data_IF_870947311540
#
_entry.id   IF_870947311540
#
_cell.length_a   1.000
_cell.length_b   1.000
_cell.length_c   1.000
_cell.angle_alpha   90.00
_cell.angle_beta   90.00
_cell.angle_gamma   90.00
#
_symmetry.space_group_name_H-M   'P 1'
#
loop_
_entity.id
_entity.type
_entity.pdbx_description
1 polymer ?
#
# COMPACT_ATOMS: atom_id res chain seq x y z
N UNK A 1 -13.57 20.34 0.80
CA UNK A 1 -12.60 20.08 1.97
C UNK A 1 -12.24 21.54 2.32
N UNK A 2 -11.81 21.87 3.74
CA UNK A 2 -11.74 23.72 3.63
C UNK A 2 -10.20 23.74 3.90
N UNK A 3 -9.68 24.27 2.36
CA UNK A 3 -8.56 24.47 2.20
C UNK A 3 -7.49 24.87 2.94
N UNK A 4 -8.41 25.70 3.67
CA UNK A 4 -7.79 27.12 5.03
C UNK A 4 -6.71 26.42 5.87
N UNK A 5 -6.94 24.55 6.30
CA UNK A 5 -6.29 24.01 7.47
C UNK A 5 -5.24 22.66 6.80
N UNK A 6 -5.69 22.52 5.40
CA UNK A 6 -5.28 21.39 4.52
C UNK A 6 -3.77 21.76 4.30
N UNK A 7 -3.39 22.92 3.71
CA UNK A 7 -2.24 23.61 3.75
C UNK A 7 -1.32 23.72 4.50
N UNK A 8 -1.76 24.60 5.75
CA UNK A 8 -0.93 25.04 6.82
C UNK A 8 -0.47 23.56 7.27
N UNK A 9 -1.32 22.53 7.21
CA UNK A 9 -1.04 21.08 8.07
C UNK A 9 0.04 20.51 7.06
N UNK A 10 0.29 20.41 5.48
CA UNK A 10 0.95 19.76 5.02
C UNK A 10 2.30 20.41 4.94
N UNK A 11 2.36 22.09 5.35
CA UNK A 11 3.46 22.22 5.53
C UNK A 11 4.21 22.45 7.00
N UNK A 12 3.15 22.19 7.90
CA UNK A 12 3.33 22.20 8.96
C UNK A 12 3.69 20.73 9.02
N UNK A 13 3.58 19.38 9.07
CA UNK A 13 4.41 17.75 8.48
C UNK A 13 5.90 18.37 7.13
N UNK A 14 6.06 18.63 6.62
CA UNK A 14 6.81 19.65 5.93
C UNK A 14 8.18 19.73 6.95
N UNK A 15 7.62 20.53 7.19
CA UNK A 15 8.68 21.81 8.13
C UNK A 15 9.73 20.67 9.74
N UNK A 16 8.31 20.35 10.20
CA UNK A 16 8.50 18.85 10.80
C UNK A 16 9.74 18.09 10.79
N UNK A 17 9.14 17.70 9.73
CA UNK A 17 10.38 16.55 8.84
C UNK A 17 11.90 17.35 8.43
N UNK A 18 11.61 18.60 7.88
CA UNK A 18 13.15 19.12 7.88
C UNK A 18 14.12 19.53 9.07
N UNK A 19 13.40 19.99 9.67
CA UNK A 19 13.73 20.12 11.36
C UNK A 19 14.00 18.95 11.92
N UNK A 20 13.25 18.16 11.81
CA UNK A 20 13.61 16.28 12.47
C UNK A 20 15.17 15.91 11.95
N UNK A 21 15.25 16.10 10.91
CA UNK A 21 15.91 15.90 9.69
C UNK A 21 17.16 16.18 9.87
N UNK A 22 16.68 17.79 10.06
CA UNK A 22 18.05 18.55 10.62
C UNK A 22 18.33 18.16 12.12
N UNK A 23 17.91 18.32 13.01
CA UNK A 23 18.58 17.80 14.21
C UNK A 23 18.69 16.63 14.60
N UNK A 24 18.80 15.21 13.09
CA UNK A 24 19.65 14.54 12.95
C UNK A 24 20.78 14.62 12.16
N UNK A 25 21.20 15.86 11.93
CA UNK A 25 23.03 15.88 11.23
C UNK A 25 23.55 16.39 12.19
N UNK A 26 24.12 14.98 12.57
CA UNK A 26 25.88 15.15 12.67
C UNK A 26 26.58 15.56 10.88
N UNK A 27 26.50 16.34 10.59
CA UNK A 27 27.70 16.36 9.22
C UNK A 27 28.52 14.99 8.74
N UNK A 28 27.68 14.30 8.34
CA UNK A 28 28.55 12.81 8.00
C UNK A 28 29.78 13.48 7.39
N UNK A 29 30.54 12.88 8.34
CA UNK A 29 32.33 13.39 7.72
C UNK A 29 32.67 11.94 7.09
N UNK A 30 31.83 10.87 7.57
CA UNK A 30 32.65 9.76 6.74
C UNK A 30 31.86 8.82 5.99
N UNK A 31 32.20 7.86 5.32
CA UNK A 31 31.21 7.13 4.22
C UNK A 31 30.45 5.65 5.19
N UNK A 32 31.36 5.37 6.42
CA UNK A 32 30.73 4.78 6.92
C UNK A 32 29.44 5.47 7.63
N UNK A 33 29.86 6.69 8.01
CA UNK A 33 28.30 7.61 8.61
C UNK A 33 27.61 7.93 8.06
N UNK A 34 28.10 8.33 6.71
CA UNK A 34 26.88 8.49 5.21
C UNK A 34 25.88 6.84 4.94
N UNK A 35 26.31 6.18 4.92
CA UNK A 35 26.01 4.55 4.10
C UNK A 35 25.33 3.92 5.45
N UNK A 36 25.81 3.72 6.42
CA UNK A 36 25.36 3.34 7.35
C UNK A 36 25.27 3.55 9.32
N UNK A 37 25.32 5.01 9.08
CA UNK A 37 25.14 5.46 10.17
C UNK A 37 26.41 5.38 11.39
N UNK A 38 27.44 4.76 10.84
CA UNK A 38 28.73 4.33 11.54
C UNK A 38 28.03 2.79 12.63
N UNK A 39 27.23 2.31 12.00
CA UNK A 39 26.55 1.16 12.60
C UNK A 39 25.85 1.30 14.26
N UNK A 40 25.68 2.52 14.66
CA UNK A 40 25.28 2.77 16.03
C UNK A 40 23.71 3.44 16.17
N UNK A 41 23.03 3.04 15.30
CA UNK A 41 21.47 2.99 14.99
C UNK A 41 20.94 1.95 16.61
N UNK A 42 19.63 2.28 17.43
CA UNK A 42 19.30 1.66 18.14
C UNK A 42 18.62 0.61 17.58
N UNK A 43 18.15 -0.91 18.17
CA UNK A 43 17.15 -1.70 17.79
C UNK A 43 15.61 -1.05 17.91
N UNK A 44 15.04 -0.31 18.91
CA UNK A 44 13.89 0.43 18.20
C UNK A 44 13.70 1.81 17.62
N UNK A 45 14.70 2.30 17.60
CA UNK A 45 14.40 3.90 16.60
C UNK A 45 14.66 3.11 15.34
N UNK A 46 15.86 1.68 14.76
CA UNK A 46 15.70 1.90 13.57
C UNK A 46 14.61 0.84 13.36
N UNK A 47 13.76 0.39 14.01
CA UNK A 47 12.61 -0.97 13.81
C UNK A 47 11.28 0.26 13.81
N UNK A 48 11.34 1.24 14.54
CA UNK A 48 10.44 2.18 13.93
C UNK A 48 10.56 3.04 12.14
N UNK A 49 11.40 3.34 12.21
CA UNK A 49 12.27 3.81 10.93
C UNK A 49 11.87 2.67 10.34
N UNK A 50 12.24 1.69 10.19
CA UNK A 50 11.83 0.48 8.89
C UNK A 50 10.40 0.32 8.75
N UNK A 51 9.81 0.01 10.22
CA UNK A 51 8.26 0.05 9.61
C UNK A 51 7.91 1.39 8.82
N UNK A 52 8.44 2.67 9.40
CA UNK A 52 7.96 4.10 8.59
C UNK A 52 8.60 3.92 6.71
N UNK A 53 9.20 2.74 6.36
CA UNK A 53 9.57 3.02 5.16
C UNK A 53 8.67 1.95 4.69
N UNK A 54 8.22 0.98 5.45
CA UNK A 54 6.94 0.05 4.96
C UNK A 54 5.38 0.94 4.95
N UNK A 55 5.18 1.93 5.48
CA UNK A 55 3.95 2.47 5.95
C UNK A 55 4.20 3.71 4.44
N UNK A 56 4.50 2.74 3.18
CA UNK A 56 4.30 3.79 1.76
C UNK A 56 3.29 4.08 1.58
N UNK A 57 3.01 5.28 0.12
CA UNK A 57 1.93 5.51 -0.80
C UNK A 57 1.52 4.23 -1.37
N UNK A 58 2.00 3.42 -1.42
CA UNK A 58 1.29 2.41 -2.03
C UNK A 58 0.82 1.65 -1.34
N UNK A 59 1.52 1.36 0.14
CA UNK A 59 0.93 -0.08 1.20
C UNK A 59 -0.28 0.98 1.71
N UNK A 60 -0.30 2.03 1.83
CA UNK A 60 -1.53 2.86 2.05
C UNK A 60 -2.71 3.18 1.25
N UNK A 61 -2.39 4.07 0.20
CA UNK A 61 -2.77 4.53 -0.65
C UNK A 61 -3.51 3.45 -1.83
N UNK A 62 -1.84 2.64 -2.31
CA UNK A 62 -2.74 1.38 -3.17
C UNK A 62 -3.71 0.30 -2.58
N UNK A 63 -3.56 -0.62 -1.35
CA UNK A 63 -3.74 -1.73 -0.68
C UNK A 63 -5.59 -0.70 -0.36
N UNK A 64 -5.70 0.26 -0.06
CA UNK A 64 -6.74 1.24 0.24
C UNK A 64 -7.58 0.81 -1.18
N UNK A 65 -6.75 1.43 -2.10
CA UNK A 65 -7.62 1.47 -3.79
C UNK A 65 -7.69 0.32 -3.87
N UNK A 66 -7.23 -0.78 -4.13
CA UNK A 66 -7.38 -2.34 -4.26
C UNK A 66 -8.58 -2.74 -3.90
N UNK A 67 -8.56 -2.40 -2.20
CA UNK A 67 -9.68 -2.85 -1.24
C UNK A 67 -11.43 -2.35 -1.67
N UNK A 68 -10.90 -0.78 -1.98
CA UNK A 68 -12.27 0.09 -2.65
C UNK A 68 -12.44 -0.79 -4.19
N UNK A 69 -11.77 -0.89 -5.03
CA UNK A 69 -11.98 -1.50 -6.18
C UNK A 69 -12.25 -2.75 -6.64
N UNK A 70 -11.45 -4.14 -5.76
CA UNK A 70 -11.42 -5.16 -5.98
C UNK A 70 -12.38 -5.68 -4.51
N UNK A 71 -12.39 -5.27 -3.77
CA UNK A 71 -13.12 -5.27 -2.10
C UNK A 71 -12.15 -6.47 -1.39
N UNK A 72 -12.76 -6.88 -0.15
CA UNK A 72 -11.88 -7.19 1.16
C UNK A 72 -10.43 -8.09 0.86
N UNK A 73 -10.44 -9.00 -0.42
CA UNK A 73 -10.33 -10.38 -0.35
C UNK A 73 -8.59 -9.36 -1.38
N UNK A 74 -8.62 -8.62 -1.27
CA UNK A 74 -7.34 -7.51 -2.00
C UNK A 74 -6.07 -7.49 -0.28
N UNK A 75 -7.13 -8.16 0.85
CA UNK A 75 -5.92 -8.25 2.20
C UNK A 75 -5.21 -9.05 1.94
N UNK A 76 -5.22 -10.38 1.61
CA UNK A 76 -4.00 -11.10 1.32
C UNK A 76 -3.07 -10.38 0.70
N UNK A 77 -2.53 -9.14 -0.14
CA UNK A 77 -1.30 -8.63 -0.77
C UNK A 77 0.05 -8.14 0.29
N UNK A 78 -1.20 -7.02 1.49
CA UNK A 78 -0.08 -6.88 2.52
C UNK A 78 0.29 -8.03 3.41
N UNK A 79 -0.61 -9.53 3.44
CA UNK A 79 -0.02 -10.79 4.33
C UNK A 79 1.22 -11.33 3.48
N UNK A 80 1.13 -11.72 2.36
CA UNK A 80 2.10 -12.03 1.60
C UNK A 80 3.34 -11.05 1.57
N UNK A 81 3.15 -9.87 1.82
CA UNK A 81 4.12 -8.45 1.86
C UNK A 81 4.95 -8.91 3.37
N UNK A 82 4.16 -8.82 4.38
CA UNK A 82 4.55 -9.02 5.77
C UNK A 82 5.24 -10.80 5.39
N UNK A 83 4.74 -11.46 5.27
CA UNK A 83 5.76 -12.80 5.26
C UNK A 83 6.75 -12.80 4.49
N UNK A 84 7.11 -12.19 3.52
CA UNK A 84 8.64 -11.88 2.91
C UNK A 84 9.30 -11.15 3.49
N UNK A 85 9.17 -10.45 4.54
CA UNK A 85 9.49 -9.40 5.30
C UNK A 85 10.48 -10.11 6.37
N UNK A 86 9.24 -11.70 6.91
CA UNK A 86 9.88 -12.29 8.09
C UNK A 86 10.85 -13.24 7.84
N UNK A 87 11.07 -13.40 6.28
CA UNK A 87 11.88 -14.22 5.70
C UNK A 87 13.31 -13.81 5.25
N UNK A 88 12.90 -12.32 4.98
CA UNK A 88 14.47 -11.55 4.56
C UNK A 88 14.96 -11.34 6.01
N UNK A 89 14.33 -10.90 7.14
CA UNK A 89 14.27 -10.97 8.51
C UNK A 89 15.22 -12.17 9.17
N UNK A 90 15.03 -13.21 8.80
CA UNK A 90 14.99 -14.51 9.59
C UNK A 90 16.96 -15.26 8.59
N UNK A 91 16.96 -15.00 7.45
CA UNK A 91 17.71 -15.44 6.68
C UNK A 91 18.91 -14.55 5.68
N UNK A 92 18.43 -13.16 5.98
CA UNK A 92 19.05 -12.02 4.95
C UNK A 92 19.88 -10.65 5.71
N UNK A 93 18.96 -10.40 6.86
CA UNK A 93 20.06 -9.74 7.39
C UNK A 93 20.66 -10.29 8.55
N UNK A 94 21.09 -11.56 8.87
CA UNK A 94 22.04 -11.76 9.94
C UNK A 94 23.57 -12.00 9.26
N UNK A 95 23.46 -12.99 8.02
CA UNK A 95 24.47 -13.39 7.13
C UNK A 95 24.84 -11.26 6.37
N UNK A 96 24.05 -10.68 5.84
CA UNK A 96 24.83 -9.27 5.63
C UNK A 96 25.16 -8.67 6.19
N UNK A 97 24.84 -8.44 7.79
CA UNK A 97 25.18 -7.44 8.89
C UNK A 97 26.62 -8.57 9.22
N UNK A 98 26.81 -9.61 9.01
CA UNK A 98 28.06 -10.23 9.43
C UNK A 98 29.24 -10.04 8.09
N UNK A 99 29.12 -9.91 6.96
CA UNK A 99 29.37 -9.50 5.84
C UNK A 99 31.23 -8.54 6.07
N UNK A 100 30.27 -7.28 6.82
CA UNK A 100 31.22 -5.94 6.77
C UNK A 100 30.66 -4.77 5.89
N UNK A 101 30.02 -5.26 4.25
CA UNK A 101 29.68 -4.65 3.65
C UNK A 101 28.81 -3.61 3.62
N UNK A 102 28.78 -2.40 2.54
CA UNK A 102 28.36 -1.01 3.30
C UNK A 102 26.70 -1.20 1.66
N UNK A 103 27.11 -2.13 0.96
CA UNK A 103 25.83 -2.51 -0.18
C UNK A 103 25.25 -3.75 -0.52
N UNK A 104 24.14 -3.79 -0.59
CA UNK A 104 23.90 -5.33 -1.39
C UNK A 104 25.39 -6.07 -2.42
N UNK A 105 25.49 -5.02 -3.95
CA UNK A 105 26.14 -5.53 -4.56
C UNK A 105 27.78 -5.58 -4.24
N UNK A 106 28.21 -4.42 -3.14
CA UNK A 106 29.51 -5.34 -2.20
C UNK A 106 29.47 -6.73 -1.64
N UNK A 107 28.13 -6.70 -1.37
CA UNK A 107 27.97 -8.18 -0.71
C UNK A 107 27.67 -9.06 -1.41
N UNK A 108 27.28 -9.38 -2.90
CA UNK A 108 27.13 -10.33 -3.75
C UNK A 108 28.67 -10.20 -4.51
N UNK A 109 29.53 -9.13 -4.42
CA UNK A 109 31.22 -8.89 -4.80
C UNK A 109 31.60 -10.18 -3.90
N UNK A 110 31.91 -9.89 -2.62
CA UNK A 110 32.73 -10.50 -1.37
C UNK A 110 31.85 -11.73 -1.47
N UNK A 111 30.36 -12.69 -1.76
CA UNK A 111 30.20 -13.34 -1.40
C UNK A 111 31.06 -14.67 -3.00
N UNK A 112 30.58 -14.22 -4.23
CA UNK A 112 30.91 -14.88 -5.07
C UNK A 112 32.23 -14.15 -6.11
N UNK A 113 33.44 -13.21 -5.50
CA UNK A 113 34.33 -12.92 -6.20
C UNK A 113 34.26 -12.62 -7.07
N UNK A 114 33.21 -11.77 -8.05
CA UNK A 114 32.96 -11.44 -9.15
C UNK A 114 31.97 -9.75 -9.05
N UNK A 115 33.17 -9.35 -9.82
CA UNK A 115 33.27 -7.86 -10.57
C UNK A 115 32.11 -7.57 -11.26
N UNK A 116 31.65 -8.84 -12.57
CA UNK A 116 30.48 -8.68 -13.00
C UNK A 116 28.96 -8.77 -12.14
N UNK A 117 29.19 -9.44 -11.51
CA UNK A 117 28.04 -9.71 -10.33
C UNK A 117 28.07 -8.54 -9.72
N UNK A 118 28.60 -7.87 -9.30
CA UNK A 118 28.57 -6.30 -8.35
C UNK A 118 27.94 -5.15 -9.33
N UNK A 119 28.47 -5.70 -10.50
CA UNK A 119 27.55 -4.58 -11.62
C UNK A 119 26.33 -4.89 -12.21
N UNK A 120 26.04 -5.96 -12.22
CA UNK A 120 24.42 -6.77 -12.56
C UNK A 120 23.48 -6.52 -11.29
N UNK A 121 24.07 -6.43 -9.73
CA UNK A 121 23.54 -6.39 -8.36
C UNK A 121 23.15 -4.72 -8.60
N UNK A 122 23.78 -4.33 -8.53
CA UNK A 122 24.32 -2.94 -8.55
C UNK A 122 22.87 -2.08 -9.88
N UNK A 123 22.84 -2.53 -10.84
CA UNK A 123 21.78 -2.51 -12.24
C UNK A 123 20.72 -2.56 -11.28
N UNK A 124 20.62 -3.46 -10.88
CA UNK A 124 19.41 -4.22 -10.56
C UNK A 124 18.73 -3.52 -9.42
N UNK A 125 19.75 -3.15 -8.43
CA UNK A 125 19.13 -2.24 -7.17
C UNK A 125 18.67 -0.88 -7.84
N UNK A 126 19.66 -0.18 -8.99
CA UNK A 126 19.16 0.95 -9.54
C UNK A 126 17.85 1.09 -9.87
N UNK A 127 17.69 0.05 -10.79
CA UNK A 127 16.49 -0.02 -11.56
C UNK A 127 15.16 -0.27 -10.51
N UNK A 128 15.26 -0.61 -9.28
CA UNK A 128 14.02 -1.06 -8.62
C UNK A 128 13.98 0.04 -7.59
N UNK A 129 15.34 0.96 -7.37
CA UNK A 129 15.17 1.88 -6.60
C UNK A 129 13.87 2.88 -7.57
N UNK A 130 14.48 3.12 -9.04
CA UNK A 130 13.54 4.29 -9.68
C UNK A 130 12.18 3.61 -9.46
N UNK A 131 11.70 2.07 -10.11
CA UNK A 131 10.73 1.68 -10.32
C UNK A 131 9.61 2.42 -8.73
N UNK A 132 10.31 1.91 -7.56
CA UNK A 132 9.84 2.29 -6.56
C UNK A 132 9.46 3.79 -5.74
N UNK A 133 10.14 4.53 -6.84
CA UNK A 133 10.05 6.12 -6.27
C UNK A 133 8.89 6.88 -7.25
N UNK A 134 8.48 5.85 -8.40
CA UNK A 134 7.25 6.60 -9.32
C UNK A 134 5.95 6.42 -8.31
N UNK A 135 5.40 5.15 -8.07
CA UNK A 135 4.19 5.56 -6.62
C UNK A 135 4.31 6.02 -5.84
N UNK A 136 5.48 6.64 -4.91
CA UNK A 136 5.95 7.60 -4.20
C UNK A 136 5.72 8.84 -4.32
N UNK A 137 6.20 9.28 -5.49
CA UNK A 137 6.07 10.80 -6.53
C UNK A 137 4.56 10.90 -6.80
N UNK A 138 4.04 9.76 -7.06
CA UNK A 138 2.45 9.70 -7.70
C UNK A 138 1.38 9.96 -6.51
N UNK A 139 1.97 9.50 -5.40
CA UNK A 139 0.87 9.73 -4.31
C UNK A 139 0.89 10.74 -3.70
N UNK A 140 2.52 11.39 -3.18
CA UNK A 140 2.67 12.48 -3.01
C UNK A 140 1.64 14.05 -4.22
N UNK A 141 1.93 13.94 -5.10
CA UNK A 141 1.06 14.57 -6.13
C UNK A 141 -0.11 14.61 -5.81
N UNK A 142 -0.65 13.36 -5.59
CA UNK A 142 -2.56 13.34 -5.85
C UNK A 142 -2.66 13.40 -4.84
N UNK A 143 -2.18 13.71 -3.14
CA UNK A 143 -2.18 13.83 -1.86
C UNK A 143 -2.47 15.06 -1.73
N UNK A 144 -1.70 15.78 -2.44
CA UNK A 144 -1.31 17.64 -2.78
C UNK A 144 -2.44 18.03 -3.56
N UNK A 145 -2.55 17.27 -4.86
CA UNK A 145 -3.99 17.74 -5.71
C UNK A 145 -5.38 17.62 -4.42
N UNK A 146 -5.78 16.84 -3.69
CA UNK A 146 -7.13 16.61 -3.45
C UNK A 146 -6.78 17.31 -2.22
N UNK A 147 -6.18 18.00 -1.34
CA UNK A 147 -5.92 18.31 -0.61
C UNK A 147 -6.04 20.20 -0.69
N UNK A 148 -5.25 20.83 -1.84
CA UNK A 148 -5.42 22.23 -2.16
C UNK A 148 -5.75 22.22 -3.75
N UNK A 149 -6.19 21.61 -4.62
CA UNK A 149 -6.04 21.81 -5.79
C UNK A 149 -4.71 22.07 -6.87
N UNK A 150 -4.13 22.11 -6.13
CA UNK A 150 -2.43 21.89 -7.00
C UNK A 150 -2.66 21.48 -7.92
N UNK A 151 -1.43 21.74 -8.57
CA UNK A 151 -1.21 20.51 -10.24
C UNK A 151 -0.71 19.39 -9.66
N UNK A 152 -1.13 18.57 -9.98
CA UNK A 152 -0.66 16.90 -9.67
C UNK A 152 1.39 16.81 -9.78
N UNK A 153 2.08 16.99 -10.28
CA UNK A 153 3.33 17.48 -10.47
C UNK A 153 4.13 17.98 -9.38
N UNK A 154 3.39 19.10 -8.36
CA UNK A 154 4.13 19.89 -7.73
C UNK A 154 4.02 19.16 -6.23
N UNK A 155 3.26 18.27 -5.98
CA UNK A 155 3.58 17.44 -4.41
C UNK A 155 4.87 16.68 -4.64
N UNK A 156 4.54 15.45 -5.81
CA UNK A 156 6.25 14.78 -6.30
C UNK A 156 7.52 15.89 -6.20
N UNK A 157 7.34 17.00 -6.98
CA UNK A 157 9.05 17.82 -6.77
C UNK A 157 8.73 18.51 -5.29
N UNK A 158 8.08 18.84 -4.55
CA UNK A 158 8.36 18.98 -3.27
C UNK A 158 9.37 18.08 -2.83
N UNK A 159 8.52 16.96 -2.71
CA UNK A 159 9.20 15.67 -1.56
C UNK A 159 10.51 15.34 -2.24
N UNK A 160 10.48 15.30 -3.93
CA UNK A 160 12.21 15.24 -4.57
C UNK A 160 13.04 15.91 -3.90
N UNK A 161 12.36 17.03 -3.88
CA UNK A 161 13.65 18.28 -3.55
C UNK A 161 13.79 17.94 -1.69
N UNK A 162 12.66 18.26 -1.23
CA UNK A 162 12.86 18.15 0.53
C UNK A 162 13.80 16.56 1.01
N UNK A 163 13.58 15.66 0.13
CA UNK A 163 14.05 14.47 0.80
C UNK A 163 15.63 14.29 0.16
N UNK A 164 15.57 15.07 -0.94
CA UNK A 164 17.01 14.82 -1.35
C UNK A 164 17.95 16.06 -0.53
N UNK A 165 17.51 16.84 -0.52
CA UNK A 165 18.08 17.87 0.58
C UNK A 165 18.50 17.00 1.74
N UNK A 166 17.41 16.81 2.56
CA UNK A 166 18.15 16.14 3.90
C UNK A 166 18.90 14.65 3.72
N UNK A 167 18.71 13.84 2.64
CA UNK A 167 19.68 12.84 2.59
C UNK A 167 21.15 13.23 2.04
N UNK A 168 21.20 14.31 1.19
CA UNK A 168 22.23 14.74 0.89
C UNK A 168 22.99 15.13 1.93
N UNK A 169 22.35 15.81 2.76
CA UNK A 169 23.25 16.55 4.18
C UNK A 169 23.33 15.81 5.57
N UNK A 170 22.80 14.68 5.43
CA UNK A 170 22.46 13.96 6.71
C UNK A 170 22.89 12.35 6.96
N UNK A 171 22.63 11.97 5.57
CA UNK A 171 22.87 10.56 5.20
C UNK A 171 21.91 9.18 6.05
N UNK A 172 22.62 7.97 6.23
CA UNK A 172 21.44 7.21 6.98
C UNK A 172 21.04 7.47 8.14
N UNK A 173 21.70 8.58 9.04
CA UNK A 173 21.59 8.66 10.58
C UNK A 173 20.22 9.61 10.28
N UNK A 174 20.35 10.91 9.63
CA UNK A 174 19.16 11.66 9.82
C UNK A 174 17.98 10.81 9.19
N UNK A 175 18.09 10.26 7.71
CA UNK A 175 17.10 9.25 6.91
C UNK A 175 16.27 8.45 8.27
N UNK A 176 17.15 7.87 8.88
CA UNK A 176 16.59 6.74 9.96
C UNK A 176 15.48 7.78 11.37
N UNK A 177 16.49 9.17 11.66
CA UNK A 177 15.53 9.42 12.28
C UNK A 177 14.02 10.33 12.11
N UNK A 178 14.15 10.70 10.51
CA UNK A 178 13.24 11.42 9.88
C UNK A 178 12.00 10.06 9.78
N UNK A 179 12.18 9.10 9.44
CA UNK A 179 11.62 7.98 9.29
C UNK A 179 10.77 7.47 9.97
N UNK A 180 11.70 7.66 11.52
CA UNK A 180 11.00 6.97 12.87
C UNK A 180 9.89 8.35 13.32
N UNK A 181 10.46 9.33 12.96
CA UNK A 181 9.21 10.01 13.44
C UNK A 181 8.26 10.21 12.64
N UNK A 182 8.40 10.10 11.12
CA UNK A 182 7.57 10.04 10.27
C UNK A 182 6.37 8.49 10.65
N UNK A 183 6.66 7.18 10.79
CA UNK A 183 6.02 6.20 11.29
C UNK A 183 5.45 6.71 12.56
N UNK A 184 5.59 7.04 13.74
CA UNK A 184 4.76 7.60 14.97
C UNK A 184 3.85 8.27 14.14
N UNK A 185 4.30 9.60 13.81
CA UNK A 185 3.19 10.46 12.90
C UNK A 185 2.35 10.16 12.00
N UNK A 186 2.28 9.20 11.32
CA UNK A 186 1.39 8.08 10.40
C UNK A 186 0.65 7.15 11.07
N UNK A 187 1.12 6.77 12.10
CA UNK A 187 0.61 5.63 13.19
C UNK A 187 -0.62 6.01 13.72
N UNK A 188 -0.09 7.59 14.70
CA UNK A 188 -0.94 7.99 15.63
C UNK A 188 -1.74 8.76 14.38
N UNK A 189 -1.32 9.86 13.17
CA UNK A 189 -2.90 9.70 11.95
C UNK A 189 -3.64 8.59 11.76
N UNK A 190 -3.93 7.63 11.94
CA UNK A 190 -4.46 6.67 11.69
C UNK A 190 -4.93 6.08 12.64
N UNK A 191 -4.64 5.52 13.86
CA UNK A 191 -5.10 5.20 15.05
C UNK A 191 -6.51 6.09 15.65
N UNK A 192 -6.02 7.35 15.67
CA UNK A 192 -6.87 8.65 16.50
C UNK A 192 -8.19 8.37 15.61
N UNK A 193 -8.55 8.64 14.45
CA UNK A 193 -9.79 7.96 13.85
C UNK A 193 -10.28 6.66 13.81
N UNK A 194 -9.29 6.01 13.73
CA UNK A 194 -9.64 4.29 14.10
C UNK A 194 -10.53 4.08 15.30
N UNK A 195 -9.78 4.76 16.27
CA UNK A 195 -10.68 4.78 18.00
C UNK A 195 -11.36 5.52 17.90
N UNK A 196 -12.18 6.59 17.51
CA UNK A 196 -12.86 7.13 17.47
C UNK A 196 -14.32 6.37 16.58
N UNK A 197 -13.88 6.04 15.09
CA UNK A 197 -14.71 5.01 14.44
C UNK A 197 -15.25 4.10 15.15
N UNK A 198 -14.44 3.22 16.33
CA UNK A 198 -14.41 1.96 17.06
C UNK A 198 -15.70 2.29 18.06
N UNK A 199 -14.96 3.54 18.86
CA UNK A 199 -16.27 3.97 19.56
C UNK A 199 -17.53 4.54 19.36
N UNK A 200 -17.70 5.00 18.27
CA UNK A 200 -18.55 5.29 17.42
C UNK A 200 -19.91 3.85 17.25
N UNK A 201 -18.73 2.93 16.53
CA UNK A 201 -19.56 1.93 16.47
C UNK A 201 -20.18 0.91 17.50
N UNK A 202 -19.39 1.21 18.95
CA UNK A 202 -19.54 0.77 20.07
C UNK A 202 -21.35 1.68 20.46
N UNK A 203 -20.83 2.92 20.21
CA UNK A 203 -22.15 3.62 20.73
C UNK A 203 -22.88 3.34 19.92
N UNK A 204 -23.49 2.85 18.72
CA UNK A 204 -24.22 2.74 17.33
C UNK A 204 -25.22 1.61 18.17
N UNK A 205 -24.86 0.83 19.30
CA UNK A 205 -25.44 -0.74 19.56
C UNK A 205 -24.93 -1.69 18.43
N UNK A 206 -23.77 -1.76 18.18
CA UNK A 206 -23.36 -2.80 17.01
C UNK A 206 -23.97 -3.63 16.53
N UNK A 207 -24.36 -3.70 15.35
CA UNK A 207 -25.04 -4.54 14.77
C UNK A 207 -24.86 -6.54 15.18
N UNK A 208 -25.61 -6.86 16.04
CA UNK A 208 -25.48 -7.93 16.43
C UNK A 208 -25.43 -9.19 15.04
N UNK A 209 -23.87 -9.79 15.00
CA UNK A 209 -23.76 -11.07 14.52
C UNK A 209 -23.27 -11.00 12.77
N UNK A 210 -22.11 -11.53 12.81
CA UNK A 210 -21.75 -11.36 11.51
C UNK A 210 -22.69 -11.21 9.83
N UNK A 211 -22.47 -10.39 9.31
CA UNK A 211 -22.97 -10.29 8.10
C UNK A 211 -23.73 -12.11 7.43
N UNK A 212 -24.11 -12.20 7.89
CA UNK A 212 -25.24 -13.56 7.14
C UNK A 212 -25.72 -13.09 6.04
N UNK A 213 -26.57 -11.94 5.88
CA UNK A 213 -27.67 -11.75 5.58
C UNK A 213 -26.64 -11.02 4.09
N UNK A 214 -27.17 -11.35 3.18
CA UNK A 214 -26.58 -10.66 1.80
C UNK A 214 -27.00 -9.55 1.42
N UNK A 215 -26.13 -8.70 1.42
CA UNK A 215 -26.41 -7.21 1.59
C UNK A 215 -27.84 -6.75 0.62
N UNK A 216 -28.64 -6.18 0.89
CA UNK A 216 -29.82 -6.02 0.37
C UNK A 216 -29.91 -4.55 -0.03
N UNK A 217 -30.67 -3.52 -1.11
CA UNK A 217 -31.02 -2.10 -0.87
C UNK A 217 -32.04 -1.86 -0.06
N UNK A 218 -31.46 -0.86 1.27
CA UNK A 218 -33.22 -0.69 2.17
C UNK A 218 -33.92 -0.22 1.74
N UNK A 219 -33.85 0.95 0.54
CA UNK A 219 -34.72 1.30 0.20
C UNK A 219 -34.70 1.50 -1.40
N UNK A 220 -35.75 1.69 -2.51
CA UNK A 220 -35.89 1.88 -3.55
C UNK A 220 -35.10 2.94 -4.04
N UNK A 221 -34.03 2.30 -4.84
CA UNK A 221 -32.22 2.96 -5.38
C UNK A 221 -31.94 2.71 -6.81
N UNK A 222 -32.22 4.05 -7.35
CA UNK A 222 -31.87 3.83 -9.02
C UNK A 222 -30.13 3.92 -9.06
N UNK A 223 -29.75 3.27 -9.69
CA UNK A 223 -28.42 3.04 -10.35
C UNK A 223 -27.86 3.70 -11.66
N UNK A 224 -27.10 4.05 -12.26
CA UNK A 224 -26.53 4.42 -13.28
C UNK A 224 -25.64 3.58 -13.97
N UNK A 225 -25.48 3.17 -14.88
CA UNK A 225 -24.38 2.19 -15.13
C UNK A 225 -23.32 3.33 -16.01
N UNK A 226 -22.44 3.54 -15.52
CA UNK A 226 -21.59 4.79 -16.39
C UNK A 226 -20.76 3.99 -17.83
N UNK A 227 -20.49 2.84 -17.19
CA UNK A 227 -19.48 1.80 -18.36
C UNK A 227 -19.86 0.69 -18.35
N UNK A 228 -20.13 0.13 -19.45
CA UNK A 228 -20.38 -1.34 -19.80
C UNK A 228 -19.89 -2.22 -19.34
N UNK A 229 -20.75 -2.81 -18.24
CA UNK A 229 -20.66 -3.73 -17.30
C UNK A 229 -21.30 -4.97 -17.30
N UNK A 230 -20.91 -6.39 -16.78
CA UNK A 230 -21.31 -7.72 -17.29
C UNK A 230 -22.14 -8.18 -15.42
N UNK A 231 -23.81 -7.63 -15.01
CA UNK A 231 -24.29 -8.20 -13.90
C UNK A 231 -24.13 -10.11 -14.05
N UNK A 232 -24.00 -10.95 -13.06
CA UNK A 232 -23.70 -11.88 -12.69
C UNK A 232 -25.04 -12.14 -11.81
N UNK A 233 -26.25 -12.58 -12.06
CA UNK A 233 -26.84 -13.24 -11.16
C UNK A 233 -26.76 -14.55 -10.56
N UNK A 234 -27.16 -15.01 -9.43
CA UNK A 234 -27.42 -16.45 -8.69
C UNK A 234 -28.54 -17.01 -8.96
N UNK A 235 -29.27 -15.82 -8.70
CA UNK A 235 -30.85 -16.01 -8.69
C UNK A 235 -31.65 -14.63 -9.99
N UNK A 236 -32.93 -15.46 -10.01
CA UNK A 236 -33.35 -14.14 -10.73
C UNK A 236 -33.91 -12.61 -10.26
N UNK A 237 -33.14 -11.77 -10.34
CA UNK A 237 -33.41 -10.41 -10.37
C UNK A 237 -34.66 -9.73 -10.74
N UNK A 238 -35.53 -8.70 -10.44
CA UNK A 238 -36.85 -7.91 -11.20
C UNK A 238 -36.00 -6.71 -10.97
N UNK A 239 -36.02 -5.84 -12.22
CA UNK A 239 -35.44 -4.57 -11.98
C UNK A 239 -35.96 -3.95 -13.21
N UNK A 240 -36.50 -2.94 -12.46
CA UNK A 240 -37.05 -1.65 -13.62
C UNK A 240 -35.65 -1.47 -14.65
N UNK A 241 -35.79 -1.06 -15.92
CA UNK A 241 -34.56 -0.56 -16.49
C UNK A 241 -35.03 0.29 -17.55
N UNK A 242 -33.86 1.22 -17.83
CA UNK A 242 -33.84 2.51 -18.41
C UNK A 242 -32.36 2.87 -19.10
N UNK A 243 -32.60 2.17 -20.08
CA UNK A 243 -31.44 1.64 -21.32
C UNK A 243 -31.49 0.01 -21.82
N UNK A 244 -30.23 0.05 -21.69
CA UNK A 244 -29.73 -1.33 -22.69
C UNK A 244 -29.52 -2.23 -22.27
N UNK A 245 -29.87 -3.56 -22.02
CA UNK A 245 -29.67 -5.48 -21.06
C UNK A 245 -29.91 -5.47 -22.27
N UNK A 246 -28.24 -6.54 -22.62
CA UNK A 246 -28.36 -7.90 -23.16
C UNK A 246 -28.46 -7.29 -24.46
N UNK A 247 -28.30 -6.45 -25.47
CA UNK A 247 -28.53 -5.85 -26.95
C UNK A 247 -30.19 -4.99 -26.94
N UNK A 248 -30.86 -4.91 -25.51
CA UNK A 248 -32.41 -4.76 -25.66
C UNK A 248 -32.71 -3.39 -24.92
N UNK A 249 -33.09 -2.35 -25.87
CA UNK A 249 -33.49 -0.97 -25.07
C UNK A 249 -34.66 -1.50 -24.72
N UNK A 250 -34.88 -0.78 -23.05
CA UNK A 250 -36.12 -0.92 -22.61
C UNK A 250 -36.27 0.85 -21.94
N UNK A 251 -37.56 0.97 -21.80
CA UNK A 251 -37.65 2.75 -21.28
C UNK A 251 -38.59 2.33 -20.27
N UNK A 252 -37.68 2.59 -18.85
CA UNK A 252 -38.55 2.14 -17.57
C UNK A 252 -39.08 1.07 -17.10
N UNK A 253 -39.10 -0.10 -18.26
CA UNK A 253 -39.55 -1.19 -18.12
C UNK A 253 -39.41 -2.10 -17.03
N UNK A 254 -40.05 -2.71 -16.24
CA UNK A 254 -39.69 -3.86 -15.20
C UNK A 254 -39.68 -4.67 -16.07
N UNK A 255 -38.53 -5.32 -15.85
CA UNK A 255 -37.90 -6.62 -15.93
C UNK A 255 -37.25 -7.53 -14.82
N UNK A 256 -38.01 -9.03 -15.61
CA UNK A 256 -37.25 -10.30 -15.32
C UNK A 256 -35.77 -10.48 -16.19
N UNK A 257 -34.70 -10.90 -14.97
CA UNK A 257 -33.24 -10.96 -15.45
C UNK A 257 -33.16 -12.30 -14.91
N UNK A 258 -33.54 -13.31 -15.66
CA UNK A 258 -32.79 -14.91 -15.01
C UNK A 258 -31.49 -14.63 -14.02
N UNK A 259 -31.29 -15.83 -13.34
CA UNK A 259 -29.86 -16.62 -13.23
C UNK A 259 -28.77 -16.59 -13.99
N UNK A 260 -27.62 -16.10 -14.35
CA UNK A 260 -26.81 -15.93 -15.54
C UNK A 260 -26.51 -14.63 -15.65
N UNK A 261 -25.65 -14.20 -16.95
CA UNK A 261 -24.69 -13.17 -16.97
C UNK A 261 -25.34 -12.55 -18.02
N UNK A 262 -25.32 -11.09 -17.74
CA UNK A 262 -26.11 -10.22 -18.40
C UNK A 262 -25.25 -8.83 -18.37
N UNK A 263 -25.64 -8.14 -20.02
CA UNK A 263 -24.55 -7.31 -20.30
C UNK A 263 -25.64 -5.64 -20.15
N UNK A 264 -24.80 -5.25 -19.43
CA UNK A 264 -25.66 -4.18 -18.93
C UNK A 264 -24.42 -3.01 -19.68
N UNK A 265 -25.33 -2.36 -20.97
CA UNK A 265 -24.66 -1.07 -21.39
C UNK A 265 -24.31 0.33 -20.90
N UNK A 266 -23.70 1.35 -21.21
CA UNK A 266 -23.08 2.57 -20.61
C UNK A 266 -24.47 3.38 -20.99
N UNK A 267 -24.78 4.00 -20.14
CA UNK A 267 -25.88 4.92 -19.46
C UNK A 267 -27.24 4.68 -19.36
N UNK A 268 -27.09 3.32 -18.97
CA UNK A 268 -28.29 2.45 -18.28
C UNK A 268 -28.53 3.03 -17.01
N UNK A 269 -29.67 3.07 -16.51
CA UNK A 269 -30.34 3.05 -15.44
C UNK A 269 -31.10 1.60 -14.67
N UNK A 270 -30.58 1.32 -13.86
CA UNK A 270 -31.60 0.44 -13.27
C UNK A 270 -31.94 0.64 -11.49
N UNK A 271 -33.01 0.83 -11.96
CA UNK A 271 -34.01 1.02 -10.54
C UNK A 271 -34.04 -0.35 -9.74
N UNK A 272 -33.85 -0.87 -8.68
CA UNK A 272 -33.84 -1.46 -7.68
C UNK A 272 -34.99 -1.46 -6.36
N UNK A 273 -35.90 -2.38 -6.28
CA UNK A 273 -37.25 -2.40 -4.85
C UNK A 273 -36.29 -2.30 -4.11
N UNK A 274 -36.93 -1.83 -2.75
CA UNK A 274 -36.48 -2.08 -1.48
C UNK A 274 -36.53 -3.33 -1.13
N UNK A 275 -35.37 -4.04 -0.48
CA UNK A 275 -35.21 -5.56 0.08
C UNK A 275 -34.64 -6.30 -0.86
N UNK A 276 -34.39 -5.84 -2.22
CA UNK A 276 -33.83 -6.17 -3.32
C UNK A 276 -32.14 -6.42 -2.97
N UNK A 277 -31.93 -7.79 -3.17
CA UNK A 277 -30.40 -8.29 -3.11
C UNK A 277 -29.14 -7.19 -4.10
N UNK A 278 -28.70 -6.56 -3.60
CA UNK A 278 -27.43 -5.97 -4.50
C UNK A 278 -26.16 -7.05 -5.61
N UNK A 279 -26.60 -7.55 -6.65
CA UNK A 279 -26.28 -8.29 -7.56
C UNK A 279 -24.85 -8.09 -7.35
N UNK A 280 -24.04 -9.14 -7.60
CA UNK A 280 -22.62 -9.41 -8.23
C UNK A 280 -22.37 -7.97 -9.37
N UNK A 281 -21.93 -7.45 -9.60
CA UNK A 281 -21.26 -6.80 -10.85
C UNK A 281 -19.54 -7.44 -11.25
N UNK A 282 -19.54 -7.97 -12.32
CA UNK A 282 -18.27 -8.44 -12.97
C UNK A 282 -17.89 -7.32 -13.99
N UNK A 283 -16.34 -6.17 -13.13
CA UNK A 283 -16.32 -5.28 -14.93
C UNK A 283 -15.99 -6.21 -16.31
N UNK A 284 -16.44 -6.01 -17.06
CA UNK A 284 -16.90 -6.43 -18.56
C UNK A 284 -14.79 -6.71 -18.88
N UNK A 285 -14.80 -6.93 -20.01
CA UNK A 285 -13.62 -8.59 -20.50
C UNK A 285 -12.47 -7.13 -21.21
N UNK A 286 -13.19 -5.83 -21.19
CA UNK A 286 -12.41 -4.70 -22.40
C UNK A 286 -10.85 -4.10 -21.47
N UNK A 287 -10.93 -3.79 -20.29
CA UNK A 287 -10.23 -3.41 -19.49
C UNK A 287 -8.61 -4.19 -19.57
N UNK A 288 -8.30 -4.28 -20.85
CA UNK A 288 -7.06 -4.53 -21.67
C UNK A 288 -5.75 -4.57 -20.57
N UNK A 289 -5.89 -3.73 -20.09
CA UNK A 289 -4.70 -2.89 -19.22
C UNK A 289 -4.85 -2.86 -17.50
N UNK A 290 -5.78 -3.17 -17.14
CA UNK A 290 -5.75 -3.55 -15.13
C UNK A 290 -4.90 -4.72 -15.13
N UNK A 291 -4.38 -4.60 -13.74
CA UNK A 291 -3.64 -5.37 -13.42
C UNK A 291 -4.17 -6.60 -12.87
N UNK A 292 -5.46 -7.06 -13.21
CA UNK A 292 -6.66 -7.37 -12.60
C UNK A 292 -6.94 -9.11 -13.16
N UNK A 293 -5.81 -9.60 -13.89
CA UNK A 293 -5.82 -11.12 -14.72
C UNK A 293 -5.52 -12.22 -13.79
N UNK A 294 -4.50 -11.38 -12.62
CA UNK A 294 -4.36 -12.78 -11.63
C UNK A 294 -5.46 -13.90 -10.97
N UNK A 295 -6.39 -12.91 -10.71
CA UNK A 295 -7.61 -13.60 -10.30
C UNK A 295 -8.83 -14.10 -11.17
N UNK A 296 -9.14 -13.40 -12.07
CA UNK A 296 -10.38 -13.47 -13.60
C UNK A 296 -10.06 -14.81 -14.07
N UNK A 297 -8.81 -15.07 -14.09
CA UNK A 297 -8.64 -16.75 -15.04
C UNK A 297 -9.07 -17.48 -13.68
N UNK A 298 -10.10 -17.91 -13.96
CA UNK A 298 -10.65 -18.93 -13.09
C UNK A 298 -11.11 -20.49 -13.70
N UNK A 299 -9.59 -21.04 -13.90
CA UNK A 299 -9.42 -22.38 -13.93
C UNK A 299 -8.90 -22.79 -13.00
N UNK A 300 -7.55 -22.35 -12.10
CA UNK A 300 -6.92 -22.87 -11.43
C UNK A 300 -6.67 -21.74 -9.92
N UNK A 301 -7.78 -21.68 -9.41
CA UNK A 301 -7.50 -20.39 -7.84
C UNK A 301 -6.31 -20.80 -6.98
N UNK A 302 -6.19 -21.72 -6.42
CA UNK A 302 -4.68 -21.71 -5.67
C UNK A 302 -3.35 -21.67 -6.12
N UNK A 303 -3.40 -22.00 -7.61
CA UNK A 303 -2.23 -21.41 -8.39
C UNK A 303 -2.23 -20.22 -8.32
N UNK A 304 -3.40 -19.15 -8.40
CA UNK A 304 -3.20 -17.60 -8.67
C UNK A 304 -3.02 -17.37 -7.42
N UNK A 305 -3.39 -17.86 -6.41
CA UNK A 305 -3.22 -17.37 -4.63
C UNK A 305 -1.42 -17.96 -4.27
N UNK A 306 -1.50 -18.85 -4.84
CA UNK A 306 0.62 -19.54 -4.13
C UNK A 306 1.14 -18.19 -4.81
N UNK A 307 1.01 -18.50 -6.83
CA UNK A 307 1.62 -17.47 -7.54
C UNK A 307 2.03 -16.26 -7.38
N UNK A 308 0.88 -15.62 -6.19
CA UNK A 308 1.10 -13.95 -6.06
C UNK A 308 1.70 -14.33 -4.59
N UNK A 309 1.04 -15.14 -3.63
CA UNK A 309 2.07 -15.02 -2.16
C UNK A 309 3.62 -15.01 -2.86
N UNK A 310 3.80 -16.23 -3.36
CA UNK A 310 5.34 -16.25 -3.79
C UNK A 310 5.73 -15.10 -4.91
N UNK A 311 5.33 -14.25 -4.83
CA UNK A 311 5.99 -13.57 -6.14
C UNK A 311 5.81 -12.23 -5.39
N UNK A 312 4.53 -11.68 -4.16
CA UNK A 312 4.82 -11.03 -3.30
C UNK A 312 5.67 -10.89 -2.07
N UNK A 313 5.81 -12.79 -1.21
CA UNK A 313 6.75 -12.88 -0.89
C UNK A 313 8.20 -12.52 -1.22
N UNK A 314 8.75 -13.10 -2.62
CA UNK A 314 9.86 -12.91 -3.26
C UNK A 314 10.16 -11.58 -3.75
N UNK A 315 9.22 -11.14 -4.10
CA UNK A 315 9.39 -9.41 -4.12
C UNK A 315 9.98 -8.74 -3.04
N UNK A 316 9.06 -8.99 -1.91
CA UNK A 316 9.92 -7.97 -0.39
C UNK A 316 10.55 -8.76 0.08
N UNK A 317 11.11 -10.22 -0.18
CA UNK A 317 12.80 -10.81 0.04
C UNK A 317 13.94 -9.71 -0.29
N UNK A 318 13.80 -9.50 -1.84
CA UNK A 318 14.42 -8.57 -2.46
C UNK A 318 14.79 -6.91 -2.55
N UNK A 319 14.14 -6.73 -1.37
CA UNK A 319 13.96 -5.18 -1.34
C UNK A 319 15.05 -4.24 -0.73
N UNK A 320 16.04 -3.61 -1.47
CA UNK A 320 17.49 -3.42 -1.36
C UNK A 320 17.34 -2.26 -0.56
N UNK A 321 16.18 -1.43 0.23
CA UNK A 321 16.01 -0.11 0.79
C UNK A 321 16.28 -0.92 2.15
N UNK A 322 15.21 -1.58 2.46
CA UNK A 322 14.91 -2.49 3.57
C UNK A 322 16.30 -2.94 4.28
N UNK A 323 16.95 -3.65 3.00
CA UNK A 323 18.23 -4.61 3.63
C UNK A 323 19.54 -3.92 4.07
N UNK A 324 19.52 -2.78 3.47
CA UNK A 324 20.48 -1.93 4.01
C UNK A 324 20.77 -0.91 5.03
N UNK A 325 19.30 -0.78 6.31
CA UNK A 325 18.89 -0.63 6.83
C UNK A 325 19.25 -1.80 7.99
N UNK A 326 19.67 -2.98 8.09
CA UNK A 326 20.04 -3.91 9.16
C UNK A 326 21.70 -3.82 8.83
N UNK A 327 22.52 -2.87 8.08
CA UNK A 327 24.11 -3.11 8.40
C UNK A 327 24.28 -1.39 9.38
N UNK A 328 23.00 -1.01 9.80
CA UNK A 328 22.71 0.43 10.96
C UNK A 328 22.67 0.09 12.49
N UNK A 329 22.64 -1.30 12.32
CA UNK A 329 22.66 -2.19 13.63
C UNK A 329 23.74 -2.65 14.46
N UNK A 330 24.42 -2.03 15.74
CA UNK A 330 25.23 -2.27 16.19
C UNK A 330 26.30 -4.00 16.06
N UNK A 331 24.85 -4.37 16.36
CA UNK A 331 25.32 -6.59 16.74
C UNK A 331 23.94 -7.06 15.90
N UNK A 332 24.89 -8.21 15.90
CA UNK A 332 23.64 -9.42 15.35
C UNK A 332 22.34 -9.76 15.83
N UNK A 333 22.60 -9.15 17.61
CA UNK A 333 21.67 -9.09 18.58
C UNK A 333 20.65 -8.22 18.44
N UNK A 334 20.83 -7.19 18.18
CA UNK A 334 20.23 -5.96 18.11
C UNK A 334 19.45 -5.85 16.78
N UNK A 335 19.91 -6.49 15.59
CA UNK A 335 19.49 -6.33 14.13
C UNK A 335 18.29 -7.85 14.86
N UNK A 336 18.27 -8.60 15.28
CA UNK A 336 17.16 -9.68 15.53
C UNK A 336 16.21 -9.03 16.62
N UNK A 337 16.72 -8.10 17.49
CA UNK A 337 15.71 -7.68 18.01
C UNK A 337 14.95 -6.47 17.18
N UNK A 338 15.38 -5.71 16.47
CA UNK A 338 15.07 -4.88 15.94
C UNK A 338 13.69 -5.63 14.49
N UNK A 339 14.15 -6.88 14.36
CA UNK A 339 13.12 -7.97 13.28
C UNK A 339 11.72 -8.21 14.11
N UNK A 340 12.14 -8.45 15.49
CA UNK A 340 10.96 -8.83 16.24
C UNK A 340 10.15 -7.65 16.33
N UNK A 341 10.73 -6.41 16.31
CA UNK A 341 10.04 -4.90 16.41
C UNK A 341 9.70 -4.19 15.06
N UNK A 342 10.17 -4.55 14.67
CA UNK A 342 9.44 -4.66 13.17
C UNK A 342 8.21 -5.41 12.91
N UNK A 343 8.09 -6.79 13.10
CA UNK A 343 6.91 -7.44 12.57
C UNK A 343 5.83 -7.46 13.74
N UNK A 344 5.91 -6.73 14.25
CA UNK A 344 4.89 -6.62 15.61
C UNK A 344 4.54 -5.49 15.20
N UNK A 345 5.11 -4.24 14.74
CA UNK A 345 4.37 -2.81 13.88
C UNK A 345 4.08 -3.08 12.74
N UNK A 346 3.92 -3.71 12.20
CA UNK A 346 3.55 -3.93 10.87
C UNK A 346 2.61 -4.97 10.74
N UNK A 347 2.53 -5.96 11.72
CA UNK A 347 1.49 -6.53 12.10
C UNK A 347 0.45 -6.19 12.48
N UNK A 348 0.89 -5.44 13.74
CA UNK A 348 -0.48 -3.94 14.25
C UNK A 348 -0.95 -3.12 13.33
N UNK A 349 -0.21 -2.94 12.24
CA UNK A 349 -0.45 -1.48 10.98
C UNK A 349 -1.74 -2.62 10.18
N UNK A 350 -1.64 -3.33 9.78
CA UNK A 350 -2.64 -4.35 8.81
C UNK A 350 -3.56 -5.09 9.75
N UNK A 351 -3.80 -5.02 10.95
CA UNK A 351 -4.90 -5.53 11.84
C UNK A 351 -5.71 -4.33 11.52
N UNK A 352 -5.46 -3.31 10.85
CA UNK A 352 -6.30 -1.69 11.34
C UNK A 352 -7.75 -1.34 9.93
N UNK A 353 -6.87 -2.15 8.59
CA UNK A 353 -7.55 -2.55 7.44
C UNK A 353 -8.93 -3.36 7.63
N UNK A 354 -8.87 -4.29 8.34
CA UNK A 354 -10.60 -5.54 8.51
C UNK A 354 -10.55 -4.71 9.50
N UNK A 355 -10.47 -3.94 10.64
CA UNK A 355 -11.27 -3.03 11.75
C UNK A 355 -11.87 -1.90 11.17
#
# INVERSE_FOLDING_TARGET
MNSGYAIPAVALVVVATVLVGAFGLRISRTTSDFYVASRTVGPRLNAAAISGEYLSAASFLGIAGLVLVQGPDMLWYPVGYTAGYLVLLLFVAAPLRRSGAYTLPDFAEARLASQGVRRLAGAFVVGVGWLYLLPQLQGAGLTLTVLSGAPDWLGGVIVAVVVTAIVAAGGMRSITFVQAFQFWLKLTALLVPALFLVLAWQGDGAPGRPFEEPATFREQRSVRVDDTLTLKLEEPLTVTVDGTVDGRTRDGARVALPAGSHRIEAGTRLTFDADTRVPAAGRGADDALSPSRAESRAERPLYATYGLILATFLGTMGLPHVVVRFYTSPTGVAARRTTVAVLGLIGAFYLLPPL
#
